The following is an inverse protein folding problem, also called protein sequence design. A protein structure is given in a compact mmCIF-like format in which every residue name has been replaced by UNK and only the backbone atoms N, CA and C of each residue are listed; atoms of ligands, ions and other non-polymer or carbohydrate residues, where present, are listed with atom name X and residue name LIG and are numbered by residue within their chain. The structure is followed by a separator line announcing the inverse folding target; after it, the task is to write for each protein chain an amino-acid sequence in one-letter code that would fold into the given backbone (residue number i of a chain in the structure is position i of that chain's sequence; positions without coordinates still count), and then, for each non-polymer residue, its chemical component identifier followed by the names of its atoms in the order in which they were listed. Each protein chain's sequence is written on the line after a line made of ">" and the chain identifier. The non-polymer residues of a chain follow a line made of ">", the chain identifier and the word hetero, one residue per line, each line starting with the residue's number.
data_IF_303419244042
#
_entry.id   IF_303419244042
#
_cell.length_a   1.000
_cell.length_b   1.000
_cell.length_c   1.000
_cell.angle_alpha   90.00
_cell.angle_beta   90.00
_cell.angle_gamma   90.00
#
_symmetry.space_group_name_H-M   'P 1'
#
loop_
_entity.id
_entity.type
_entity.pdbx_description
1 polymer ?
#
# COMPACT_ATOMS: atom_id res chain seq x y z
N UNK A 1 34.92 -43.44 13.36
CA UNK A 1 34.14 -43.14 12.11
C UNK A 1 32.59 -42.79 12.40
N UNK A 2 32.40 -41.73 12.88
CA UNK A 2 30.85 -40.95 13.09
C UNK A 2 30.18 -40.27 11.89
N UNK A 3 29.10 -41.28 11.24
CA UNK A 3 28.72 -40.36 10.17
C UNK A 3 27.46 -39.46 10.63
N UNK A 4 27.74 -38.19 10.44
CA UNK A 4 27.00 -37.15 10.42
C UNK A 4 25.88 -37.15 9.36
N UNK A 5 24.72 -37.35 9.76
CA UNK A 5 23.34 -37.01 9.05
C UNK A 5 23.10 -35.71 8.82
N UNK A 6 23.01 -34.91 7.64
CA UNK A 6 22.40 -33.84 7.63
C UNK A 6 20.96 -33.73 7.15
N UNK A 7 20.11 -33.45 8.24
CA UNK A 7 18.87 -33.54 7.89
C UNK A 7 18.52 -32.06 6.62
N UNK A 8 18.12 -32.19 5.65
CA UNK A 8 17.96 -31.12 4.88
C UNK A 8 16.17 -30.92 5.38
N UNK A 9 16.43 -29.99 5.95
CA UNK A 9 14.52 -29.26 5.98
C UNK A 9 14.47 -28.82 4.73
N UNK A 10 13.42 -29.22 3.75
CA UNK A 10 13.05 -28.56 2.73
C UNK A 10 12.15 -27.63 3.25
N UNK A 11 12.70 -26.55 2.62
CA UNK A 11 11.47 -25.28 2.65
C UNK A 11 10.38 -25.54 1.58
N UNK A 12 9.01 -25.64 1.95
CA UNK A 12 8.12 -25.90 1.01
C UNK A 12 7.73 -24.25 0.40
N UNK A 13 7.34 -23.94 -0.37
CA UNK A 13 7.05 -22.89 -0.72
C UNK A 13 5.47 -22.52 -0.05
N UNK A 14 5.46 -21.44 0.38
CA UNK A 14 4.40 -21.17 1.13
C UNK A 14 3.32 -21.22 -0.30
N UNK A 15 1.81 -22.32 0.04
CA UNK A 15 1.33 -22.07 -0.77
C UNK A 15 0.09 -21.24 -0.71
N UNK A 16 0.02 -20.02 -2.17
CA UNK A 16 -1.49 -19.15 -2.03
C UNK A 16 -2.83 -19.76 -1.32
N UNK A 17 -3.21 -19.16 -0.45
CA UNK A 17 -4.46 -19.14 -0.08
C UNK A 17 -5.18 -19.60 -0.84
N UNK A 18 -5.94 -20.71 -1.16
CA UNK A 18 -7.32 -20.88 -2.00
C UNK A 18 -8.42 -20.84 -1.50
N UNK A 19 -9.15 -20.53 -1.67
CA UNK A 19 -10.61 -20.56 -1.48
C UNK A 19 -11.91 -19.89 -2.48
N UNK A 20 -13.10 -19.71 -1.96
CA UNK A 20 -14.19 -19.36 -2.29
C UNK A 20 -13.82 -17.54 -2.34
N UNK A 21 -14.55 -16.93 -3.23
CA UNK A 21 -15.10 -15.30 -2.69
C UNK A 21 -16.53 -15.05 -2.58
N UNK A 22 -16.77 -14.97 -1.47
CA UNK A 22 -18.57 -14.77 -1.45
C UNK A 22 -18.57 -13.63 -1.31
N UNK A 23 -20.02 -12.92 -1.78
CA UNK A 23 -20.47 -11.73 -1.57
C UNK A 23 -22.33 -12.18 -1.16
N UNK A 24 -23.22 -11.07 -2.19
CA UNK A 24 -24.20 -10.92 -2.31
C UNK A 24 -24.65 -12.29 -1.78
N UNK A 25 -26.04 -11.92 -0.83
CA UNK A 25 -26.89 -13.64 -0.58
C UNK A 25 -25.51 -14.57 -0.22
N UNK A 26 -24.70 -14.45 0.16
CA UNK A 26 -23.96 -15.58 0.85
C UNK A 26 -23.20 -16.59 -0.62
N UNK A 27 -23.54 -16.16 -1.83
CA UNK A 27 -23.11 -16.39 -3.37
C UNK A 27 -21.63 -16.59 -2.60
N UNK A 28 -21.17 -17.20 -4.71
CA UNK A 28 -19.55 -17.46 -4.71
C UNK A 28 -19.35 -16.57 -6.15
N UNK A 29 -18.17 -15.24 -6.37
CA UNK A 29 -18.02 -15.58 -7.46
C UNK A 29 -17.06 -16.69 -8.41
N UNK A 30 -18.38 -16.78 -9.60
CA UNK A 30 -17.86 -18.18 -10.27
C UNK A 30 -17.60 -17.54 -11.65
N UNK A 31 -16.92 -18.55 -12.58
CA UNK A 31 -16.40 -18.41 -13.69
C UNK A 31 -17.32 -19.30 -14.49
N UNK A 32 -18.14 -18.84 -15.39
CA UNK A 32 -19.00 -19.06 -15.66
C UNK A 32 -18.75 -20.45 -16.99
N UNK A 33 -19.67 -21.43 -16.44
CA UNK A 33 -19.64 -22.59 -17.30
C UNK A 33 -18.51 -23.48 -17.02
N UNK A 34 -17.24 -22.88 -15.70
CA UNK A 34 -15.76 -23.59 -15.57
C UNK A 34 -15.05 -23.44 -16.68
N UNK A 35 -15.12 -22.30 -18.03
CA UNK A 35 -14.43 -22.40 -18.98
C UNK A 35 -13.07 -21.76 -18.52
N UNK A 36 -11.91 -22.17 -19.08
CA UNK A 36 -11.03 -21.44 -18.55
C UNK A 36 -10.42 -20.47 -19.88
N UNK A 37 -11.46 -20.24 -21.09
CA UNK A 37 -11.18 -19.27 -22.10
C UNK A 37 -10.74 -17.94 -22.08
N UNK A 38 -10.16 -17.17 -22.39
CA UNK A 38 -9.93 -16.09 -22.16
C UNK A 38 -11.31 -14.80 -22.75
N UNK A 39 -11.68 -14.34 -21.97
CA UNK A 39 -12.85 -13.45 -21.73
C UNK A 39 -13.85 -14.44 -21.21
N UNK A 40 -13.57 -15.42 -20.72
CA UNK A 40 -15.40 -16.38 -19.65
C UNK A 40 -15.18 -15.48 -18.81
N UNK A 41 -16.71 -15.15 -18.62
CA UNK A 41 -17.48 -14.10 -17.90
C UNK A 41 -17.48 -14.80 -16.32
N UNK A 42 -17.28 -13.55 -15.45
CA UNK A 42 -16.94 -13.85 -14.09
C UNK A 42 -18.80 -13.73 -13.50
N UNK A 43 -19.28 -14.46 -12.88
CA UNK A 43 -20.34 -14.10 -12.48
C UNK A 43 -20.54 -14.66 -10.97
N UNK A 44 -21.69 -13.98 -10.22
CA UNK A 44 -22.46 -14.74 -8.85
C UNK A 44 -22.94 -15.85 -8.90
N UNK A 45 -22.80 -16.53 -8.47
CA UNK A 45 -23.42 -17.62 -8.34
C UNK A 45 -23.90 -18.73 -6.79
N UNK A 46 -24.51 -19.61 -6.57
CA UNK A 46 -24.92 -20.69 -5.67
C UNK A 46 -23.42 -21.15 -5.78
N UNK A 47 -22.94 -20.99 -4.34
CA UNK A 47 -21.81 -21.60 -3.85
C UNK A 47 -21.60 -23.55 -3.59
N UNK A 48 -20.92 -23.75 -4.64
CA UNK A 48 -21.15 -25.42 -4.97
C UNK A 48 -20.02 -26.12 -5.07
N UNK A 49 -19.01 -25.16 -4.74
CA UNK A 49 -17.42 -26.03 -4.47
C UNK A 49 -16.76 -26.43 -5.60
N UNK A 50 -16.70 -25.96 -6.90
CA UNK A 50 -16.74 -26.49 -7.85
C UNK A 50 -14.82 -25.85 -8.21
N UNK A 51 -14.32 -26.32 -9.43
CA UNK A 51 -12.86 -25.39 -9.44
C UNK A 51 -13.29 -24.20 -10.34
N UNK A 52 -14.76 -23.81 -10.70
CA UNK A 52 -14.89 -22.65 -11.25
C UNK A 52 -15.01 -21.29 -10.19
N UNK A 53 -14.93 -22.00 -8.72
CA UNK A 53 -15.39 -21.09 -7.53
C UNK A 53 -14.27 -20.82 -6.59
N UNK A 54 -13.09 -21.75 -7.28
CA UNK A 54 -11.95 -21.86 -6.04
C UNK A 54 -10.94 -20.79 -6.70
N UNK A 55 -10.54 -19.54 -5.69
CA UNK A 55 -10.23 -18.49 -6.15
C UNK A 55 -8.50 -18.42 -5.24
N UNK A 56 -7.26 -17.97 -6.32
CA UNK A 56 -6.24 -17.95 -5.50
C UNK A 56 -6.10 -16.74 -5.15
N UNK A 57 -5.61 -16.22 -3.96
CA UNK A 57 -4.43 -14.74 -3.32
C UNK A 57 -3.36 -14.83 -3.59
N UNK A 58 -2.58 -15.06 -4.59
CA UNK A 58 -1.01 -15.28 -4.51
C UNK A 58 -0.26 -14.17 -3.86
N UNK A 59 -0.87 -13.24 -3.23
CA UNK A 59 -0.02 -11.90 -2.94
C UNK A 59 0.56 -11.18 -3.36
N UNK A 60 0.22 -11.12 -5.15
CA UNK A 60 0.75 -10.53 -6.34
C UNK A 60 -0.13 -9.01 -6.71
N UNK A 61 -1.33 -9.12 -6.38
CA UNK A 61 -2.33 -8.06 -6.27
C UNK A 61 -3.12 -8.38 -7.53
N UNK A 62 -2.94 -9.97 -7.73
CA UNK A 62 -4.07 -11.05 -8.67
C UNK A 62 -5.01 -11.91 -7.69
N UNK A 63 -5.87 -11.96 -8.30
CA UNK A 63 -7.00 -13.18 -7.65
C UNK A 63 -7.10 -14.08 -9.42
N UNK A 64 -7.01 -15.37 -9.11
CA UNK A 64 -6.77 -16.14 -9.87
C UNK A 64 -7.71 -17.19 -9.75
N UNK A 65 -8.26 -18.10 -11.10
CA UNK A 65 -9.12 -19.16 -10.77
C UNK A 65 -8.84 -19.59 -12.38
N UNK A 66 -8.71 -21.34 -12.38
CA UNK A 66 -7.93 -21.95 -13.20
C UNK A 66 -7.25 -21.73 -13.90
N UNK A 67 -6.00 -21.27 -13.52
CA UNK A 67 -4.89 -20.63 -14.03
C UNK A 67 -4.59 -19.47 -14.39
N UNK A 68 -6.15 -19.06 -14.70
CA UNK A 68 -5.87 -17.34 -15.02
C UNK A 68 -6.50 -16.41 -13.93
N UNK A 69 -6.08 -15.06 -14.53
CA UNK A 69 -6.53 -13.90 -13.71
C UNK A 69 -7.55 -13.32 -13.84
N UNK A 70 -8.27 -12.97 -12.43
CA UNK A 70 -9.94 -12.08 -12.61
C UNK A 70 -9.46 -10.53 -13.68
N UNK A 71 -10.18 -10.07 -14.39
CA UNK A 71 -10.24 -9.14 -15.54
C UNK A 71 -10.73 -8.22 -15.96
N UNK A 72 -10.38 -7.20 -15.83
CA UNK A 72 -11.21 -5.81 -16.26
C UNK A 72 -11.01 -5.86 -17.60
N UNK A 73 -12.30 -5.64 -18.58
CA UNK A 73 -12.55 -6.14 -19.58
C UNK A 73 -12.06 -4.35 -20.17
N UNK A 74 -11.20 -4.90 -21.58
CA UNK A 74 -10.83 -3.81 -22.20
C UNK A 74 -9.58 -2.56 -21.48
N UNK A 75 -9.60 -3.20 -20.02
CA UNK A 75 -8.74 -2.16 -19.51
C UNK A 75 -10.15 -0.94 -18.94
N UNK A 76 -11.22 -0.95 -19.14
CA UNK A 76 -12.45 0.02 -18.75
C UNK A 76 -11.88 0.32 -17.20
N UNK A 77 -12.46 1.80 -16.90
CA UNK A 77 -12.45 2.01 -16.00
C UNK A 77 -13.57 3.25 -15.35
N UNK A 78 -14.97 3.05 -16.20
CA UNK A 78 -15.94 3.36 -16.32
C UNK A 78 -16.78 2.44 -14.99
N UNK A 79 -17.78 2.90 -14.20
CA UNK A 79 -18.89 2.64 -13.86
C UNK A 79 -19.67 1.16 -14.84
N UNK A 80 -20.05 -0.06 -14.53
CA UNK A 80 -20.40 -0.90 -15.56
C UNK A 80 -19.19 -2.09 -16.35
N UNK A 81 -18.31 -1.36 -16.31
CA UNK A 81 -17.11 -2.19 -16.95
C UNK A 81 -17.25 -3.56 -16.73
N UNK A 82 -17.16 -4.68 -17.68
CA UNK A 82 -17.30 -5.97 -17.27
C UNK A 82 -16.38 -6.69 -16.48
N UNK A 83 -15.98 -7.24 -15.90
CA UNK A 83 -14.70 -8.71 -15.77
C UNK A 83 -15.10 -10.04 -16.19
N UNK A 84 -14.15 -10.14 -16.37
CA UNK A 84 -13.64 -11.76 -16.71
C UNK A 84 -12.68 -12.29 -16.43
N UNK A 85 -12.42 -13.46 -17.10
CA UNK A 85 -11.19 -14.41 -16.62
C UNK A 85 -10.08 -14.35 -17.92
N UNK A 86 -8.93 -13.86 -17.78
CA UNK A 86 -7.86 -13.33 -18.92
C UNK A 86 -6.56 -13.92 -18.51
N UNK A 87 -5.68 -14.35 -19.57
CA UNK A 87 -4.35 -14.70 -18.77
C UNK A 87 -3.53 -14.04 -18.09
N UNK A 88 -3.40 -13.92 -17.13
CA UNK A 88 -2.27 -13.19 -16.33
C UNK A 88 -0.96 -12.61 -17.02
N UNK A 89 -1.40 -10.46 -17.43
CA UNK A 89 -0.21 -10.19 -18.30
C UNK A 89 0.61 -9.49 -16.96
N UNK A 90 -0.29 -9.28 -15.72
CA UNK A 90 0.53 -8.25 -15.24
C UNK A 90 0.31 -7.04 -15.00
N UNK A 91 -1.11 -6.48 -16.11
CA UNK A 91 -1.33 -5.29 -16.40
C UNK A 91 -2.42 -4.87 -15.20
N UNK A 92 -2.65 -3.30 -15.11
CA UNK A 92 -3.43 -2.88 -14.17
C UNK A 92 -5.05 -3.14 -13.78
N UNK A 93 -5.24 -3.94 -15.22
CA UNK A 93 -6.77 -3.95 -15.02
C UNK A 93 -6.70 -5.53 -14.36
N UNK A 94 -5.80 -6.05 -13.75
CA UNK A 94 -5.88 -7.45 -13.11
C UNK A 94 -5.14 -7.30 -11.70
N UNK A 95 -5.16 -6.23 -11.29
CA UNK A 95 -4.81 -5.48 -9.88
C UNK A 95 -5.46 -4.95 -9.13
N UNK A 96 -5.84 -6.46 -8.17
CA UNK A 96 -7.22 -6.34 -7.41
C UNK A 96 -6.16 -5.83 -5.99
N UNK A 97 -7.10 -4.92 -5.07
CA UNK A 97 -7.03 -5.00 -3.44
C UNK A 97 -8.37 -5.26 -2.49
N UNK A 98 -7.36 -6.54 -1.76
CA UNK A 98 -9.11 -7.33 -1.23
C UNK A 98 -8.98 -6.54 0.00
N UNK A 99 -9.95 -5.18 0.81
CA UNK A 99 -9.39 -4.42 1.92
C UNK A 99 -10.20 -4.94 3.38
N UNK A 100 -10.24 -4.50 4.03
CA UNK A 100 -10.69 -5.07 5.54
C UNK A 100 -11.85 -4.61 5.59
N UNK A 101 -12.26 -3.68 4.90
CA UNK A 101 -13.95 -3.09 5.03
C UNK A 101 -14.72 -4.47 4.13
N UNK A 102 -14.13 -5.30 3.29
CA UNK A 102 -14.54 -6.87 2.61
C UNK A 102 -14.86 -6.01 1.36
N UNK A 103 -14.04 -4.45 0.39
CA UNK A 103 -14.15 -4.71 -0.49
C UNK A 103 -13.40 -5.36 -1.70
N UNK A 104 -13.16 -5.68 -3.24
CA UNK A 104 -12.37 -5.63 -3.53
C UNK A 104 -12.36 -4.76 -4.46
N UNK A 105 -11.32 -3.78 -5.13
CA UNK A 105 -10.92 -3.03 -5.36
C UNK A 105 -9.84 -3.05 -6.27
N UNK A 106 -10.30 -2.65 -7.55
CA UNK A 106 -9.54 -2.26 -8.79
C UNK A 106 -8.80 -1.00 -8.62
N UNK A 107 -7.50 -0.69 -8.39
CA UNK A 107 -6.61 0.61 -7.82
C UNK A 107 -6.69 1.63 -9.08
N UNK A 108 -6.72 0.86 -10.77
CA UNK A 108 -6.59 1.70 -12.09
C UNK A 108 -7.50 2.39 -12.08
N UNK A 109 -8.73 1.51 -11.90
CA UNK A 109 -10.20 2.18 -11.62
C UNK A 109 -10.88 3.18 -10.58
N UNK A 110 -10.00 2.90 -9.29
CA UNK A 110 -10.54 3.52 -8.39
C UNK A 110 -11.95 2.95 -7.95
N UNK A 111 -12.17 1.63 -8.56
CA UNK A 111 -13.56 1.20 -8.63
C UNK A 111 -13.97 -0.21 -7.67
N UNK A 112 -14.67 -0.53 -7.34
CA UNK A 112 -14.92 -1.77 -6.42
C UNK A 112 -15.41 -3.00 -7.26
N UNK A 113 -15.23 -4.36 -7.05
CA UNK A 113 -16.22 -5.11 -7.93
C UNK A 113 -17.53 -5.34 -7.42
N UNK A 114 -18.10 -5.45 -8.29
CA UNK A 114 -19.63 -5.18 -8.06
C UNK A 114 -20.67 -6.33 -8.95
N UNK A 115 -21.72 -6.52 -8.04
CA UNK A 115 -22.57 -7.32 -8.58
C UNK A 115 -23.48 -6.45 -9.57
N UNK A 116 -23.51 -6.56 -10.28
CA UNK A 116 -24.79 -5.59 -11.18
C UNK A 116 -25.74 -5.62 -11.08
N UNK A 117 -26.88 -4.22 -10.67
CA UNK A 117 -27.61 -4.24 -10.42
C UNK A 117 -28.40 -4.94 -9.13
N UNK A 118 -27.10 -5.01 -8.50
CA UNK A 118 -28.30 -5.49 -6.78
C UNK A 118 -28.59 -7.16 -6.97
N UNK A 119 -28.00 -7.88 -8.32
CA UNK A 119 -29.34 -8.95 -8.38
C UNK A 119 -28.37 -10.09 -8.07
N UNK A 120 -29.27 -10.79 -6.59
CA UNK A 120 -28.72 -12.23 -6.27
C UNK A 120 -28.70 -12.87 -6.98
N UNK A 121 -29.33 -13.03 -8.13
CA UNK A 121 -29.86 -14.15 -9.25
C UNK A 121 -28.38 -15.15 -9.50
N UNK A 122 -28.88 -16.23 -9.86
CA UNK A 122 -27.30 -16.85 -10.48
C UNK A 122 -27.55 -16.17 -11.48
N UNK A 123 -25.81 -16.46 -12.23
CA UNK A 123 -25.61 -16.05 -13.35
C UNK A 123 -25.47 -14.11 -13.43
N UNK A 124 -26.11 -13.64 -12.21
CA UNK A 124 -25.88 -11.97 -12.41
C UNK A 124 -23.89 -11.55 -12.33
N UNK A 125 -23.96 -10.83 -13.31
CA UNK A 125 -22.55 -10.17 -13.88
C UNK A 125 -21.88 -9.75 -12.96
N UNK A 126 -20.59 -9.66 -12.99
CA UNK A 126 -19.72 -9.06 -11.76
C UNK A 126 -19.37 -8.17 -13.10
N UNK A 127 -19.06 -6.51 -12.28
CA UNK A 127 -18.52 -5.52 -13.17
C UNK A 127 -17.32 -4.82 -12.33
N UNK A 128 -17.09 -3.85 -12.78
CA UNK A 128 -16.76 -2.49 -11.61
C UNK A 128 -17.89 -1.27 -11.42
N UNK A 129 -17.81 -1.04 -10.52
CA UNK A 129 -18.82 0.15 -10.22
C UNK A 129 -17.61 1.38 -8.81
N UNK A 130 -18.24 3.04 -9.08
CA UNK A 130 -18.06 3.57 -8.00
C UNK A 130 -17.98 2.83 -6.61
N UNK A 131 -17.23 2.85 -6.11
CA UNK A 131 -17.37 2.07 -4.47
C UNK A 131 -18.44 3.17 -3.46
N UNK A 132 -19.64 2.24 -3.46
CA UNK A 132 -20.50 3.07 -2.60
C UNK A 132 -20.87 2.06 -1.32
N UNK A 133 -19.86 1.15 -0.67
CA UNK A 133 -20.09 0.35 0.33
C UNK A 133 -21.44 -0.53 0.52
N UNK A 134 -22.27 -0.39 -0.60
CA UNK A 134 -23.26 -1.22 -0.89
C UNK A 134 -23.29 -2.87 -0.48
N UNK A 135 -24.48 -3.83 -0.20
CA UNK A 135 -24.31 -4.97 -0.36
C UNK A 135 -23.44 -5.61 -1.37
N UNK A 136 -24.02 -5.57 -2.48
CA UNK A 136 -23.21 -5.76 -3.82
C UNK A 136 -21.89 -5.65 -4.15
N UNK A 137 -21.29 -5.22 -3.29
CA UNK A 137 -19.79 -4.74 -3.54
C UNK A 137 -18.83 -5.32 -2.40
N UNK A 138 -19.41 -6.23 -1.26
CA UNK A 138 -18.91 -6.59 -0.23
C UNK A 138 -18.37 -8.37 -0.46
N UNK A 139 -17.22 -8.62 -0.17
CA UNK A 139 -16.66 -9.71 -0.34
C UNK A 139 -15.97 -10.85 0.81
N UNK A 140 -15.67 -11.49 1.17
CA UNK A 140 -15.10 -12.59 1.93
C UNK A 140 -14.45 -13.19 0.76
N UNK A 141 -13.04 -12.57 0.54
CA UNK A 141 -11.68 -13.26 -0.72
C UNK A 141 -10.84 -14.25 0.14
N UNK A 142 -10.32 -15.09 -0.06
CA UNK A 142 -9.92 -16.02 0.16
C UNK A 142 -8.00 -14.84 0.88
N UNK A 143 -7.75 -15.01 2.20
CA UNK A 143 -6.84 -14.20 2.35
C UNK A 143 -5.27 -14.36 1.76
N UNK A 144 -5.14 -12.94 1.05
CA UNK A 144 -3.73 -13.38 0.55
C UNK A 144 -2.73 -14.23 0.89
N UNK A 145 -2.22 -15.47 0.35
CA UNK A 145 -1.66 -16.09 1.05
C UNK A 145 -0.75 -15.61 2.31
N UNK A 146 -0.71 -15.74 3.68
CA UNK A 146 -0.24 -15.07 4.83
C UNK A 146 1.28 -15.65 4.73
N UNK A 147 2.32 -14.59 4.30
CA UNK A 147 3.59 -14.59 4.29
C UNK A 147 4.49 -14.52 2.95
N UNK A 148 3.75 -13.78 1.98
CA UNK A 148 4.21 -13.88 0.66
C UNK A 148 4.18 -12.26 0.12
N UNK A 149 5.14 -11.13 1.14
CA UNK A 149 5.51 -9.71 0.25
C UNK A 149 5.47 -9.48 -1.11
N UNK A 150 4.73 -8.73 -1.76
CA UNK A 150 4.69 -8.47 -3.06
C UNK A 150 6.14 -8.82 -2.90
N UNK A 151 5.85 -9.70 -4.39
CA UNK A 151 7.35 -10.11 -4.78
C UNK A 151 8.73 -9.45 -4.91
N UNK A 152 9.27 -9.18 -3.75
CA UNK A 152 10.34 -8.33 -3.36
C UNK A 152 10.25 -6.80 -1.92
N UNK A 153 8.96 -6.97 -1.35
CA UNK A 153 9.02 -5.88 -0.35
C UNK A 153 9.60 -6.78 0.82
N UNK A 154 10.98 -6.25 1.22
CA UNK A 154 12.23 -6.50 2.09
C UNK A 154 11.44 -6.62 3.39
N UNK A 155 10.33 -6.30 4.06
CA UNK A 155 9.65 -5.83 5.18
C UNK A 155 8.02 -7.22 5.11
N UNK A 156 8.72 -8.41 5.98
CA UNK A 156 7.21 -8.99 6.12
C UNK A 156 6.14 -8.67 6.96
N UNK A 157 4.89 -8.76 6.79
CA UNK A 157 3.59 -8.31 7.48
C UNK A 157 3.96 -8.42 8.87
N UNK A 158 4.54 -9.83 9.68
CA UNK A 158 4.97 -10.08 10.76
C UNK A 158 5.97 -8.83 11.39
N UNK A 159 7.20 -8.70 10.73
CA UNK A 159 7.93 -7.88 10.93
C UNK A 159 6.79 -6.12 10.85
N UNK A 160 6.89 -5.98 10.03
CA UNK A 160 5.80 -4.76 10.27
C UNK A 160 4.80 -4.81 11.53
N UNK A 161 3.81 -5.75 11.92
CA UNK A 161 3.19 -5.67 12.92
C UNK A 161 4.17 -5.40 14.55
N UNK A 162 5.54 -6.23 14.50
CA UNK A 162 6.88 -6.11 15.18
C UNK A 162 6.82 -4.39 15.68
N UNK A 163 7.33 -4.14 14.26
CA UNK A 163 7.65 -2.79 14.31
C UNK A 163 6.39 -1.61 14.96
N UNK A 164 5.52 -2.07 14.50
CA UNK A 164 4.18 -0.87 15.29
C UNK A 164 3.21 -2.16 15.87
N UNK A 165 3.16 -2.57 17.03
CA UNK A 165 2.16 -2.85 17.64
C UNK A 165 1.08 -2.91 18.16
N UNK A 166 1.07 -1.16 18.53
CA UNK A 166 0.24 -0.14 18.71
C UNK A 166 -0.16 0.87 17.66
N UNK A 167 -0.23 0.23 16.10
CA UNK A 167 -0.56 1.40 15.59
C UNK A 167 -1.73 1.68 15.12
N UNK A 168 -2.42 2.58 14.64
CA UNK A 168 -3.81 2.97 14.08
C UNK A 168 -4.26 1.86 13.01
N UNK A 169 -5.52 1.16 13.06
CA UNK A 169 -6.04 0.42 12.26
C UNK A 169 -6.13 0.91 10.61
N UNK A 170 -5.68 2.05 11.01
CA UNK A 170 -6.22 3.10 9.14
C UNK A 170 -4.45 2.44 8.93
N UNK A 171 -3.41 2.58 9.25
CA UNK A 171 -1.81 2.21 8.51
C UNK A 171 -1.86 0.61 8.29
N UNK A 172 -2.66 0.22 7.46
CA UNK A 172 -2.95 -1.66 7.23
C UNK A 172 -1.09 -1.54 6.29
N UNK A 173 -0.40 -3.36 6.49
CA UNK A 173 0.76 -3.50 5.86
C UNK A 173 0.04 -3.71 4.30
N UNK A 174 -1.47 -3.96 3.94
CA UNK A 174 -2.48 -4.39 3.05
C UNK A 174 -1.80 -2.94 2.20
N UNK A 175 -1.91 -1.65 2.92
CA UNK A 175 -2.10 -0.43 2.20
C UNK A 175 -0.43 0.29 1.87
N UNK A 176 0.09 -0.40 2.73
CA UNK A 176 2.17 0.04 2.94
C UNK A 176 1.91 -0.64 1.44
N UNK A 177 2.03 -2.10 1.27
CA UNK A 177 2.17 -2.61 -0.08
C UNK A 177 1.68 -2.40 -1.09
N UNK A 178 0.48 -2.16 -1.25
CA UNK A 178 0.00 -1.19 -2.35
C UNK A 178 -0.05 -0.09 -2.89
N UNK A 179 0.65 0.24 -2.07
CA UNK A 179 1.44 1.76 -2.37
C UNK A 179 3.14 1.67 -3.29
N UNK A 180 3.42 0.47 -2.62
CA UNK A 180 4.84 0.61 -3.59
C UNK A 180 5.17 0.42 -5.01
N UNK A 181 4.04 -0.07 -5.71
CA UNK A 181 4.08 -0.39 -7.12
C UNK A 181 4.26 1.39 -7.86
N UNK A 182 4.01 2.52 -7.41
CA UNK A 182 4.01 3.86 -7.22
C UNK A 182 5.57 4.50 -7.51
N UNK A 183 6.43 3.61 -7.00
CA UNK A 183 8.19 3.59 -6.64
C UNK A 183 8.56 2.51 -6.31
N UNK A 184 8.88 1.59 -7.70
CA UNK A 184 9.37 0.38 -7.49
C UNK A 184 10.83 0.43 -7.59
N UNK A 185 11.37 1.62 -7.59
CA UNK A 185 12.75 1.35 -6.74
C UNK A 185 12.76 1.69 -5.27
N UNK A 186 12.24 1.85 -4.63
CA UNK A 186 12.02 1.79 -3.39
C UNK A 186 12.24 0.51 -2.32
N UNK A 187 13.61 0.58 -1.55
CA UNK A 187 14.09 -0.86 -0.83
C UNK A 187 13.96 -1.79 -2.19
N UNK A 188 14.66 -1.86 -3.26
CA UNK A 188 14.62 -2.67 -4.40
C UNK A 188 16.05 -1.94 -5.05
N UNK A 189 16.43 -1.08 -4.60
CA UNK A 189 17.98 -0.66 -5.17
C UNK A 189 19.18 -1.15 -4.44
N UNK A 190 20.58 -1.83 -4.82
CA UNK A 190 21.13 -1.97 -4.36
C UNK A 190 21.22 -3.49 -3.41
N UNK A 191 22.02 -3.97 -2.81
CA UNK A 191 22.22 -5.44 -1.85
C UNK A 191 20.57 -5.41 -1.12
N UNK A 192 20.79 -6.67 -0.32
CA UNK A 192 19.47 -7.05 0.55
C UNK A 192 19.92 -6.11 1.72
N UNK A 193 20.75 -5.96 2.26
CA UNK A 193 21.21 -4.88 2.88
C UNK A 193 20.88 -3.52 2.70
N UNK A 194 21.14 -2.43 1.40
CA UNK A 194 20.89 -1.59 1.57
C UNK A 194 19.32 -1.67 1.53
N UNK A 195 18.79 -2.63 0.86
CA UNK A 195 16.86 -2.68 0.76
C UNK A 195 16.71 -2.31 1.85
N UNK A 196 17.00 -3.48 2.95
CA UNK A 196 16.50 -3.45 4.73
C UNK A 196 16.90 -2.17 5.07
N UNK A 197 17.85 -1.42 4.60
CA UNK A 197 18.11 -0.57 5.85
C UNK A 197 17.44 0.69 5.49
N UNK A 198 17.20 0.75 3.73
CA UNK A 198 16.08 1.82 3.32
C UNK A 198 14.69 1.57 4.01
N UNK A 199 14.30 0.78 3.72
CA UNK A 199 12.82 -0.04 4.25
C UNK A 199 12.79 0.83 5.62
N UNK A 200 13.96 0.22 6.76
CA UNK A 200 13.93 0.33 7.73
C UNK A 200 14.01 2.18 8.43
N UNK A 201 14.54 3.10 7.62
CA UNK A 201 14.63 4.17 7.02
C UNK A 201 13.80 5.05 7.32
N UNK A 202 12.54 4.56 5.89
CA UNK A 202 11.65 4.93 5.88
C UNK A 202 11.05 5.01 6.55
N UNK A 203 10.36 3.68 7.55
CA UNK A 203 9.52 3.29 8.15
C UNK A 203 9.85 4.02 9.96
N UNK A 204 11.10 3.83 10.13
CA UNK A 204 11.78 4.84 11.55
C UNK A 204 11.58 5.98 10.91
N UNK A 205 11.21 7.12 10.05
CA UNK A 205 10.77 8.20 9.76
C UNK A 205 9.92 8.29 10.25
N UNK A 206 8.90 7.48 9.22
CA UNK A 206 7.31 7.62 9.89
C UNK A 206 6.96 7.41 10.85
N UNK A 207 7.71 6.53 11.99
CA UNK A 207 7.20 6.40 13.19
C UNK A 207 7.46 7.63 13.94
N UNK A 208 8.75 8.42 13.76
CA UNK A 208 8.56 9.06 14.92
C UNK A 208 7.52 10.61 14.05
N UNK A 209 7.08 10.90 12.59
CA UNK A 209 6.17 11.87 12.40
C UNK A 209 4.72 11.52 12.75
N UNK A 210 4.63 10.31 13.08
CA UNK A 210 3.25 10.08 13.31
C UNK A 210 3.41 9.26 14.94
N UNK A 211 4.12 9.74 15.85
CA UNK A 211 4.20 9.07 17.44
C UNK A 211 3.42 6.77 17.05
N UNK A 212 4.75 6.24 16.18
CA UNK A 212 4.55 4.58 16.01
C UNK A 212 3.28 4.69 15.33
N UNK A 213 2.82 5.30 13.98
CA UNK A 213 1.97 4.88 13.34
C UNK A 213 0.23 5.24 14.44
N UNK A 214 0.26 5.88 15.30
CA UNK A 214 -0.85 6.24 15.88
C UNK A 214 -1.51 7.16 15.31
N UNK A 215 -0.99 8.15 15.42
CA UNK A 215 -1.45 9.82 14.37
C UNK A 215 -1.66 9.75 12.74
N UNK A 216 -2.87 9.89 12.53
CA UNK A 216 -3.21 9.60 11.18
C UNK A 216 -3.21 11.16 10.78
N UNK A 217 -3.58 12.05 11.40
CA UNK A 217 -3.57 13.93 10.98
C UNK A 217 -3.02 14.42 12.45
N UNK A 218 -2.13 15.41 11.61
CA UNK A 218 -1.85 16.98 12.88
C UNK A 218 -2.64 16.67 14.00
N UNK A 219 -2.18 16.44 15.34
CA UNK A 219 -3.01 16.60 16.51
C UNK A 219 -3.69 18.04 16.68
N UNK A 220 -2.47 19.52 15.94
CA UNK A 220 -2.31 20.96 16.68
C UNK A 220 -3.54 21.23 15.74
N UNK A 221 -4.80 21.31 16.22
CA UNK A 221 -5.96 21.76 14.99
C UNK A 221 -5.42 23.53 14.64
N UNK A 222 -4.66 24.25 15.97
CA UNK A 222 -4.29 25.60 15.86
C UNK A 222 -3.54 25.95 14.68
N UNK A 223 -2.85 24.97 14.12
CA UNK A 223 -2.07 24.92 13.30
C UNK A 223 -2.36 24.90 11.39
N UNK A 224 -3.65 24.36 11.66
CA UNK A 224 -4.69 24.16 10.43
C UNK A 224 -4.31 24.86 9.00
N UNK A 225 -4.83 26.35 9.71
CA UNK A 225 -4.98 27.81 9.22
C UNK A 225 -3.74 27.69 8.34
N UNK A 226 -2.62 27.23 8.65
CA UNK A 226 -1.26 28.53 8.44
C UNK A 226 -1.22 27.23 7.26
N UNK A 227 -1.61 26.27 6.65
CA UNK A 227 -0.77 25.07 5.93
C UNK A 227 -1.36 25.41 4.54
N UNK A 228 -1.75 26.72 4.21
CA UNK A 228 -2.49 27.30 2.76
C UNK A 228 -1.60 28.84 2.61
N UNK A 229 -0.74 28.51 1.49
CA UNK A 229 0.05 29.49 1.27
C UNK A 229 -0.91 30.36 -0.15
N UNK A 230 -1.95 30.76 -0.32
CA UNK A 230 -2.93 31.77 -0.91
C UNK A 230 -2.12 31.99 -1.92
N UNK A 231 -0.49 32.50 -2.50
CA UNK A 231 0.15 33.17 -2.99
C UNK A 231 0.32 31.75 -4.57
N UNK A 232 -0.06 30.97 -3.95
CA UNK A 232 -0.07 29.72 -5.24
C UNK A 232 -0.96 30.01 -6.44
N UNK A 233 -0.96 30.18 -7.66
CA UNK A 233 -1.78 30.11 -8.89
C UNK A 233 -2.78 29.72 -8.62
N UNK A 234 -2.93 28.31 -7.61
CA UNK A 234 -4.10 27.51 -7.69
C UNK A 234 -4.81 27.90 -6.06
N UNK A 235 -4.49 28.69 -5.30
CA UNK A 235 -5.04 29.02 -3.98
C UNK A 235 -5.18 27.52 -2.92
N UNK A 236 -6.02 27.59 -2.29
CA UNK A 236 -6.80 26.33 -1.64
C UNK A 236 -8.25 26.33 -1.95
N UNK A 237 -8.45 25.39 -2.76
CA UNK A 237 -9.91 25.48 -3.23
C UNK A 237 -10.18 24.28 -2.17
N UNK A 238 -9.70 23.41 -1.81
CA UNK A 238 -10.25 23.00 -0.42
C UNK A 238 -10.93 23.49 1.09
N UNK A 239 -9.57 25.09 1.19
CA UNK A 239 -10.05 25.55 1.75
C UNK A 239 -8.64 25.86 3.42
N UNK A 240 -9.07 27.43 3.63
CA UNK A 240 -8.16 27.40 4.23
C UNK A 240 -7.20 26.86 5.45
N UNK A 241 -8.16 26.03 6.08
CA UNK A 241 -7.87 25.08 6.92
C UNK A 241 -7.33 23.62 6.76
N UNK A 242 -8.10 23.25 5.42
CA UNK A 242 -7.47 21.59 4.92
C UNK A 242 -6.24 21.38 4.12
N UNK A 243 -5.18 22.05 4.25
CA UNK A 243 -3.77 21.18 3.99
C UNK A 243 -2.94 21.01 5.32
N UNK A 244 -3.57 21.05 6.35
CA UNK A 244 -2.51 20.08 7.49
C UNK A 244 -2.20 19.01 7.15
N UNK A 245 -1.35 18.37 8.28
CA UNK A 245 -0.30 17.31 8.30
C UNK A 245 -0.98 15.71 8.06
N UNK A 246 -1.15 14.90 7.33
CA UNK A 246 -2.00 13.41 7.20
C UNK A 246 -1.09 12.58 6.45
N UNK A 247 -1.45 11.52 7.26
CA UNK A 247 -0.79 10.10 6.74
C UNK A 247 0.85 10.04 7.44
N UNK A 248 1.66 8.88 6.73
CA UNK A 248 2.93 8.40 7.49
C UNK A 248 3.91 9.43 7.10
N UNK A 249 4.01 10.43 6.72
CA UNK A 249 4.68 11.64 6.45
C UNK A 249 4.52 13.25 7.12
N UNK A 250 2.95 12.76 7.45
CA UNK A 250 2.32 14.21 7.47
C UNK A 250 2.35 15.79 6.62
N UNK A 251 1.75 14.81 5.44
CA UNK A 251 2.30 15.37 4.23
C UNK A 251 0.83 16.83 4.68
N UNK A 252 1.95 18.02 4.34
CA UNK A 252 1.25 19.25 4.56
C UNK A 252 1.33 20.53 3.66
N UNK A 253 0.90 21.46 3.78
CA UNK A 253 0.49 22.76 2.71
C UNK A 253 0.14 22.26 1.24
N UNK A 254 -0.75 23.01 0.83
CA UNK A 254 -1.09 23.12 -0.38
C UNK A 254 0.05 23.04 -1.53
N UNK A 255 0.54 23.42 -1.18
CA UNK A 255 1.34 23.13 -2.85
C UNK A 255 2.40 21.55 -2.95
N UNK A 256 2.33 21.15 -1.64
CA UNK A 256 3.09 19.70 -1.19
C UNK A 256 2.12 18.58 -1.28
N UNK A 257 0.30 18.70 -1.17
CA UNK A 257 -0.56 18.61 -1.85
C UNK A 257 -0.95 17.94 -3.14
N UNK A 258 -0.55 19.40 -3.83
CA UNK A 258 -0.65 19.53 -5.46
C UNK A 258 0.40 18.54 -6.16
N UNK A 259 1.66 18.91 -5.40
CA UNK A 259 2.70 18.26 -6.03
C UNK A 259 3.15 16.91 -6.17
N UNK A 260 2.20 16.08 -4.64
CA UNK A 260 2.23 14.79 -4.60
C UNK A 260 0.69 14.19 -5.35
N UNK A 261 -0.23 15.30 -5.76
CA UNK A 261 -1.27 14.77 -6.52
C UNK A 261 -0.97 14.74 -7.94
N UNK A 262 -0.34 15.77 -8.42
CA UNK A 262 -0.16 15.50 -10.14
C UNK A 262 1.02 14.66 -10.17
N UNK A 263 2.38 13.80 -9.04
CA UNK A 263 2.93 12.82 -9.86
C UNK A 263 2.29 12.05 -9.20
N UNK A 264 1.23 11.96 -8.39
CA UNK A 264 0.48 10.36 -8.07
C UNK A 264 -0.27 9.95 -9.52
N UNK A 265 -0.99 11.19 -9.86
CA UNK A 265 -2.48 11.13 -10.29
C UNK A 265 -3.67 11.04 -9.90
N UNK A 266 -3.84 11.93 -9.03
CA UNK A 266 -4.70 11.85 -7.80
C UNK A 266 -4.95 13.27 -7.52
N UNK A 267 -6.19 13.78 -7.25
CA UNK A 267 -6.34 15.15 -7.18
C UNK A 267 -6.47 15.38 -5.74
N UNK A 268 -5.12 15.74 -5.15
CA UNK A 268 -5.31 15.72 -3.39
C UNK A 268 -5.50 17.24 -3.02
N UNK A 269 -5.41 18.28 -4.00
CA UNK A 269 -5.97 19.63 -4.23
C UNK A 269 -6.76 20.02 -3.49
N UNK A 270 -7.62 19.19 -4.64
CA UNK A 270 -9.32 19.42 -4.22
C UNK A 270 -9.97 18.60 -3.12
N UNK A 271 -9.23 17.62 -2.96
CA UNK A 271 -9.10 16.26 -1.84
C UNK A 271 -8.33 15.55 -0.55
N UNK A 272 -7.99 16.82 -0.37
CA UNK A 272 -6.68 16.46 0.72
C UNK A 272 -7.08 15.31 2.01
N UNK A 273 -8.43 15.18 1.95
CA UNK A 273 -9.04 14.00 2.92
C UNK A 273 -8.53 12.29 2.64
N UNK A 274 -8.30 12.60 1.66
CA UNK A 274 -8.10 11.44 0.59
C UNK A 274 -6.69 10.62 1.76
N UNK A 275 -5.93 11.83 1.96
CA UNK A 275 -4.64 10.95 2.69
C UNK A 275 -5.08 10.68 4.33
N UNK A 276 -6.22 11.01 4.77
CA UNK A 276 -6.82 10.33 5.99
C UNK A 276 -7.98 9.41 5.53
N UNK A 277 -8.48 9.07 4.52
CA UNK A 277 -9.29 8.37 4.44
C UNK A 277 -9.14 6.86 3.52
N UNK A 278 -7.61 6.99 2.92
CA UNK A 278 -7.35 5.59 2.09
C UNK A 278 -6.14 5.53 2.37
N UNK A 279 -5.76 4.36 3.04
CA UNK A 279 -4.33 4.18 3.04
C UNK A 279 -2.91 3.98 2.68
N UNK A 280 -3.53 3.38 0.73
CA UNK A 280 -2.77 3.25 -0.19
C UNK A 280 -2.68 4.78 -0.87
N UNK A 281 -3.31 5.62 -0.79
CA UNK A 281 -3.15 7.04 -1.04
C UNK A 281 -2.03 7.85 0.09
N UNK A 282 -2.32 7.34 1.23
CA UNK A 282 -1.35 7.86 2.64
C UNK A 282 0.09 7.25 2.39
N UNK A 283 0.23 5.92 2.06
CA UNK A 283 1.54 5.60 1.88
C UNK A 283 1.75 5.92 0.43
N UNK A 284 1.55 6.09 -0.34
CA UNK A 284 1.57 6.72 -1.63
C UNK A 284 2.51 8.67 -1.13
N UNK A 285 1.77 8.73 -0.50
CA UNK A 285 2.45 10.16 -0.21
C UNK A 285 3.68 9.83 0.27
N UNK A 286 3.30 9.67 1.51
CA UNK A 286 4.68 8.97 2.02
C UNK A 286 6.03 8.91 1.05
N UNK A 287 5.48 7.54 0.55
CA UNK A 287 6.71 7.14 -1.17
C UNK A 287 7.22 8.31 -1.88
N UNK A 288 5.90 9.05 -2.06
CA UNK A 288 6.56 10.29 -3.23
C UNK A 288 7.43 11.11 -2.92
N UNK A 289 7.15 11.86 -0.97
CA UNK A 289 8.29 12.17 -0.87
C UNK A 289 9.63 11.60 -0.63
N UNK A 290 9.91 10.30 -0.02
CA UNK A 290 10.57 9.73 0.52
C UNK A 290 11.63 9.51 -1.14
N UNK A 291 11.10 8.89 -2.03
CA UNK A 291 11.92 9.16 -3.73
C UNK A 291 11.98 10.24 -4.17
N UNK A 292 11.11 11.62 -4.38
CA UNK A 292 11.45 12.63 -4.90
C UNK A 292 11.70 14.11 -4.28
N UNK A 293 11.36 13.99 -2.69
CA UNK A 293 11.73 15.33 -2.11
C UNK A 293 13.13 15.51 -1.57
N UNK A 294 13.62 16.74 -1.66
CA UNK A 294 15.32 16.66 -0.49
C UNK A 294 14.75 18.03 0.49
N UNK A 295 13.75 18.37 0.23
CA UNK A 295 13.45 18.84 1.49
C UNK A 295 13.99 20.28 1.89
N UNK A 296 14.85 20.49 3.42
CA UNK A 296 15.90 21.12 3.65
C UNK A 296 17.29 20.53 3.44
N UNK A 297 17.03 19.25 3.14
CA UNK A 297 18.37 18.30 3.01
C UNK A 297 18.84 18.69 1.09
N UNK A 298 20.14 18.26 0.99
CA UNK A 298 20.75 18.09 -0.32
C UNK A 298 20.54 16.60 -1.41
N UNK A 299 19.91 15.90 -0.86
CA UNK A 299 19.52 14.80 -1.50
C UNK A 299 18.06 13.98 -1.19
N UNK A 300 17.39 13.33 -2.19
CA UNK A 300 16.40 12.50 -1.88
C UNK A 300 16.62 11.27 -0.37
N UNK A 301 15.62 10.93 0.58
CA UNK A 301 16.07 10.32 1.60
C UNK A 301 16.25 8.81 0.82
N UNK A 302 15.26 7.98 -0.35
CA UNK A 302 16.05 6.89 -1.39
C UNK A 302 17.11 7.25 -2.02
N UNK A 303 17.87 8.61 -2.47
CA UNK A 303 19.21 8.78 -2.54
C UNK A 303 20.38 8.68 -1.41
N UNK A 304 19.68 9.37 -0.37
CA UNK A 304 20.43 8.87 1.58
C UNK A 304 21.19 7.66 1.25
N UNK A 305 20.29 6.72 0.98
CA UNK A 305 19.90 5.57 1.39
C UNK A 305 21.33 4.12 0.60
N UNK A 306 20.43 4.52 -1.00
CA UNK A 306 21.24 3.76 -1.90
C UNK A 306 22.39 3.61 -2.29
N UNK A 307 22.70 5.16 -2.02
CA UNK A 307 24.48 5.94 -1.94
C UNK A 307 25.48 5.60 -1.22
N UNK A 308 24.67 5.33 0.35
CA UNK A 308 25.86 4.96 1.22
C UNK A 308 25.67 6.29 2.28
N UNK A 309 24.97 7.38 1.74
CA UNK A 309 25.55 8.87 2.75
C UNK A 309 24.52 8.75 4.24
N UNK A 310 23.71 7.57 4.36
CA UNK A 310 22.91 7.28 5.54
C UNK A 310 22.18 7.61 6.24
N UNK A 311 21.63 7.13 7.10
CA UNK A 311 20.50 7.65 7.90
C UNK A 311 20.34 8.90 8.10
N UNK A 312 21.06 9.88 8.64
CA UNK A 312 21.28 11.02 8.84
C UNK A 312 20.69 11.42 7.87
N UNK A 313 21.01 11.62 6.34
CA UNK A 313 20.59 12.40 5.31
C UNK A 313 19.42 12.50 5.31
N UNK A 314 18.28 11.37 5.74
CA UNK A 314 17.19 11.26 5.36
C UNK A 314 16.54 11.87 6.88
N UNK A 315 17.03 12.26 7.89
CA UNK A 315 16.28 12.60 8.91
C UNK A 315 16.09 14.44 8.21
N UNK A 316 17.74 14.78 7.73
CA UNK A 316 18.10 16.06 7.14
C UNK A 316 17.10 16.72 6.03
N UNK A 317 16.79 15.64 5.18
CA UNK A 317 15.61 15.67 4.04
C UNK A 317 14.31 15.82 4.46
N UNK A 318 13.88 15.46 5.67
CA UNK A 318 12.61 15.46 6.54
C UNK A 318 12.32 16.63 7.08
N UNK A 319 13.12 16.71 7.81
CA UNK A 319 12.63 17.93 9.10
C UNK A 319 14.49 18.66 9.79
N UNK A 320 15.54 18.57 9.23
CA UNK A 320 16.92 19.38 9.07
C UNK A 320 16.58 20.76 9.74
N UNK A 321 16.27 21.29 9.02
CA UNK A 321 16.33 22.74 9.67
C UNK A 321 15.63 23.00 10.61
N UNK A 322 14.99 22.04 11.65
CA UNK A 322 14.57 22.47 13.04
C UNK A 322 15.11 21.10 13.53
N UNK A 323 16.02 19.90 13.51
CA UNK A 323 16.25 19.09 13.95
C UNK A 323 17.67 18.60 14.11
N UNK A 324 18.15 19.09 12.71
CA UNK A 324 19.94 18.95 12.81
C UNK A 324 20.66 19.81 13.64
N UNK A 325 22.08 19.81 13.06
CA UNK A 325 23.44 20.50 13.59
C UNK A 325 22.96 21.10 15.22
N UNK A 326 22.02 20.26 15.91
CA UNK A 326 22.16 20.69 17.80
C UNK A 326 21.01 21.05 17.80
N UNK A 327 20.51 21.94 17.35
CA UNK A 327 18.53 22.17 16.72
C UNK A 327 18.04 21.63 18.01
N UNK A 328 17.59 20.31 17.37
CA UNK A 328 17.06 19.41 18.29
C UNK A 328 17.79 17.90 18.28
N UNK A 329 18.37 17.25 19.45
CA UNK A 329 18.72 16.03 19.34
C UNK A 329 18.01 15.41 19.96
N UNK A 330 17.36 15.44 20.97
CA UNK A 330 16.47 14.58 21.34
C UNK A 330 15.38 13.63 20.20
N UNK A 331 14.62 15.07 19.40
CA UNK A 331 13.73 14.37 18.03
C UNK A 331 15.31 13.19 17.09
N UNK A 332 16.11 13.87 16.68
CA UNK A 332 17.32 12.92 15.96
C UNK A 332 17.30 11.93 16.90
N UNK A 333 17.52 11.42 17.96
CA UNK A 333 17.46 10.31 18.47
C UNK A 333 16.35 9.22 18.65
N UNK A 334 15.09 10.07 18.87
CA UNK A 334 14.25 9.65 18.49
C UNK A 334 14.02 8.59 17.16
N UNK A 335 14.42 9.59 16.18
CA UNK A 335 14.47 8.79 15.40
C UNK A 335 15.78 7.60 15.16
N UNK A 336 16.47 7.93 15.18
CA UNK A 336 17.71 7.04 15.44
C UNK A 336 17.35 5.55 15.41
N UNK A 337 16.78 5.79 17.10
CA UNK A 337 16.52 4.62 17.85
C UNK A 337 15.22 3.84 17.22
N UNK A 338 14.54 4.24 16.61
CA UNK A 338 13.45 3.70 15.89
C UNK A 338 14.15 2.92 14.64
N UNK A 339 15.12 3.53 14.11
CA UNK A 339 16.14 3.13 12.76
C UNK A 339 16.90 1.75 13.22
N UNK A 340 17.16 1.84 14.46
CA UNK A 340 18.28 0.91 14.71
C UNK A 340 17.73 -0.34 15.30
N UNK A 341 15.99 -0.20 16.01
CA UNK A 341 15.16 -1.23 16.40
C UNK A 341 14.96 -2.13 15.15
N UNK A 342 14.58 -1.40 13.92
CA UNK A 342 13.67 -1.76 12.77
C UNK A 342 15.09 -2.64 11.74
N UNK A 343 15.76 -2.15 11.82
CA UNK A 343 17.36 -2.67 10.90
C UNK A 343 17.85 -4.34 11.56
N UNK A 344 17.66 -4.12 13.22
CA UNK A 344 17.66 -5.15 13.79
C UNK A 344 16.81 -6.40 13.97
N UNK A 345 15.35 -5.85 13.46
CA UNK A 345 13.85 -6.60 13.31
C UNK A 345 14.29 -7.20 11.94
N UNK A 346 14.81 -6.13 10.86
CA UNK A 346 14.88 -7.12 9.52
C UNK A 346 16.50 -7.68 9.59
N UNK A 347 17.49 -8.13 10.76
CA UNK A 347 18.34 -8.40 11.00
C UNK A 347 19.48 -8.23 10.31
N UNK A 348 19.60 -6.54 10.11
CA UNK A 348 20.88 -5.97 9.40
C UNK A 348 21.56 -5.19 10.02
N UNK A 349 22.74 -4.71 9.93
CA UNK A 349 23.25 -3.72 10.61
C UNK A 349 22.84 -2.36 10.01
N UNK A 350 22.82 -1.02 10.85
CA UNK A 350 22.09 0.04 10.79
C UNK A 350 23.04 1.10 9.76
N UNK A 351 24.02 0.53 9.87
CA UNK A 351 25.52 0.98 9.06
C UNK A 351 26.25 2.29 9.94
N UNK A 352 27.28 3.23 9.12
CA UNK A 352 26.97 4.62 10.00
C UNK A 352 26.16 5.39 9.30
N UNK A 353 27.05 6.74 9.95
CA UNK A 353 26.37 8.20 9.91
C UNK A 353 24.92 8.22 9.92
N UNK A 354 24.50 7.96 11.11
CA UNK A 354 23.27 8.08 11.98
C UNK A 354 22.77 9.41 12.37
N UNK A 355 23.39 9.85 12.79
CA UNK A 355 23.00 11.08 14.00
C UNK A 355 23.78 12.10 12.70
N UNK A 356 22.71 13.79 12.34
CA UNK A 356 23.18 14.48 11.74
C UNK A 356 23.22 16.04 13.05
#
# INVERSE_FOLDING_TARGET
>A
MAASFAVLFGVTPAQAADGQITGLAGKCADVAGAASANGTAVQLYDCNGTAAQRWSNPGDGTLRALGKCLDVVDRGTADGAAVQLWDCSGGTNQQWVVTAAHDIVNPAANKCLDVRDNNSADTARLQIWSCSGGANQKWNAPAGGGGSTPSGFVVSEAQFNQMFPNRNSFYTYSGLTAALGAYPAFAHTGSDTVQKQEAAAFLANVSHETGGLVHVVEQNTANYPHYCDGTQPYGCPAGQAAYYGRGPIQLSWNFNYKAAGDALGIDLLNNPWLVQNDAAVAWKTGLWYWNTQSGPGSMTPHNAMVNGAGFRQTIRSINGSLECDGKNPAQVQSRVDAYQRFTQILGVSPGGNLYC
#
